data_IF_679926583477
#
_entry.id   IF_679926583477
#
_cell.length_a   1.000
_cell.length_b   1.000
_cell.length_c   1.000
_cell.angle_alpha   90.00
_cell.angle_beta   90.00
_cell.angle_gamma   90.00
#
_symmetry.space_group_name_H-M   'P 1'
#
loop_
_entity.id
_entity.type
_entity.pdbx_description
1 polymer ?
#
# COMPACT_ATOMS: atom_id res chain seq x y z
N UNK A 1 -2.63 -0.18 17.88
CA UNK A 1 -3.72 0.68 17.10
C UNK A 1 -4.05 1.14 15.71
N UNK A 2 -4.77 1.26 15.40
CA UNK A 2 -4.94 1.47 14.07
C UNK A 2 -5.95 2.84 13.99
N UNK A 3 -4.40 4.19 13.51
CA UNK A 3 -5.09 5.51 13.81
C UNK A 3 -6.60 5.25 12.45
N UNK A 4 -7.57 6.32 13.68
CA UNK A 4 -8.52 6.88 13.03
C UNK A 4 -8.47 7.04 11.16
N UNK A 5 -7.71 8.20 10.69
CA UNK A 5 -7.63 8.56 9.91
C UNK A 5 -6.87 7.61 8.78
N UNK A 6 -6.53 6.19 9.17
CA UNK A 6 -5.33 5.65 8.13
C UNK A 6 -6.63 5.00 7.24
N UNK A 7 -6.51 5.42 6.08
CA UNK A 7 -7.36 4.12 5.15
C UNK A 7 -7.63 3.67 4.96
N UNK A 8 -6.05 2.38 5.34
CA UNK A 8 -5.71 1.26 5.07
C UNK A 8 -5.43 0.30 6.61
N UNK A 9 -5.63 -1.01 6.54
CA UNK A 9 -5.60 -2.06 7.85
C UNK A 9 -4.39 -2.60 7.59
N UNK A 10 -3.68 -2.83 8.52
CA UNK A 10 -2.79 -3.32 8.32
C UNK A 10 -2.43 -4.62 7.56
N UNK A 11 -3.78 -5.53 7.37
CA UNK A 11 -3.68 -6.28 6.14
C UNK A 11 -3.74 -5.81 4.89
N UNK A 12 -4.75 -4.75 4.54
CA UNK A 12 -4.49 -3.55 3.20
C UNK A 12 -3.41 -2.96 3.25
N UNK A 13 -2.58 -2.69 4.00
CA UNK A 13 -1.07 -2.71 3.05
C UNK A 13 -0.74 -3.67 3.48
N UNK A 14 -0.49 -5.22 3.55
CA UNK A 14 -0.11 -5.77 3.12
C UNK A 14 -0.71 -6.50 1.65
N UNK A 15 -1.50 -6.21 1.69
CA UNK A 15 -2.44 -6.47 0.43
C UNK A 15 -1.77 -5.81 -0.87
N UNK A 16 -1.55 -4.29 -0.75
CA UNK A 16 -1.28 -3.24 -1.29
C UNK A 16 0.49 -3.75 -2.13
N UNK A 17 1.30 -4.27 -1.01
CA UNK A 17 2.41 -4.66 -1.32
C UNK A 17 2.88 -6.09 -2.13
N UNK A 18 1.88 -6.82 -2.05
CA UNK A 18 2.30 -8.49 -2.35
C UNK A 18 1.54 -8.08 -4.15
N UNK A 19 0.19 -7.27 -4.03
CA UNK A 19 0.24 -6.87 -5.48
C UNK A 19 0.84 -6.32 -6.45
N UNK A 20 1.82 -5.59 -5.48
CA UNK A 20 2.78 -4.57 -6.52
C UNK A 20 3.96 -5.66 -6.74
N UNK A 21 4.27 -6.65 -5.75
CA UNK A 21 5.33 -7.08 -5.70
C UNK A 21 4.86 -8.37 -6.97
N UNK A 22 3.92 -9.12 -7.10
CA UNK A 22 3.35 -9.76 -8.42
C UNK A 22 3.62 -9.14 -9.68
N UNK A 23 4.11 -7.94 -9.33
CA UNK A 23 4.18 -6.94 -11.22
C UNK A 23 3.10 -5.89 -11.30
N UNK A 24 1.85 -5.99 -10.52
CA UNK A 24 0.88 -5.00 -11.06
C UNK A 24 1.39 -3.75 -10.25
N UNK A 25 1.06 -2.60 -11.67
CA UNK A 25 1.56 -1.48 -11.50
C UNK A 25 0.89 -0.61 -10.01
N UNK A 26 1.83 0.48 -9.35
CA UNK A 26 1.23 0.85 -8.28
C UNK A 26 0.19 1.52 -8.38
N UNK A 27 -0.02 2.50 -9.22
CA UNK A 27 -1.08 3.33 -9.59
C UNK A 27 -2.57 2.49 -9.69
N UNK A 28 -2.62 1.46 -11.03
CA UNK A 28 -3.99 1.26 -10.56
C UNK A 28 -4.05 0.10 -8.76
N UNK A 29 -3.27 -0.40 -8.44
CA UNK A 29 -3.14 -1.18 -7.39
C UNK A 29 -3.91 0.19 -5.89
N UNK A 30 -3.27 1.09 -6.09
CA UNK A 30 -3.71 2.53 -5.21
C UNK A 30 -5.03 2.62 -5.55
N UNK A 31 -5.57 2.93 -6.60
CA UNK A 31 -7.25 3.57 -6.85
C UNK A 31 -8.26 2.03 -6.86
N UNK A 32 -7.51 0.70 -6.93
CA UNK A 32 -8.46 0.02 -6.24
C UNK A 32 -8.67 -0.08 -4.93
N UNK A 33 -7.72 0.35 -4.20
CA UNK A 33 -7.57 0.40 -2.85
C UNK A 33 -7.92 1.63 -2.36
N UNK A 34 -8.81 2.93 -3.13
CA UNK A 34 -9.19 3.93 -2.61
C UNK A 34 -8.07 4.88 -1.73
N UNK A 35 -6.91 4.87 -2.11
CA UNK A 35 -5.74 5.54 -2.03
C UNK A 35 -4.84 5.98 -2.73
N UNK A 36 -4.22 7.45 -2.28
CA UNK A 36 -3.16 7.89 -3.66
C UNK A 36 -1.80 7.45 -3.83
N UNK A 37 -1.49 7.36 -5.05
CA UNK A 37 -0.19 6.89 -5.66
C UNK A 37 0.27 6.95 -4.80
N UNK A 38 1.13 8.18 -4.49
CA UNK A 38 2.27 9.22 -3.53
C UNK A 38 1.89 8.15 -2.24
N UNK A 39 0.86 7.94 -1.13
CA UNK A 39 0.69 7.11 -0.27
C UNK A 39 1.02 5.19 -0.62
N UNK A 40 0.51 4.68 -1.50
CA UNK A 40 0.86 3.50 -2.08
C UNK A 40 2.54 3.34 -2.24
N UNK A 41 3.61 4.59 -3.03
CA UNK A 41 4.85 4.35 -2.88
C UNK A 41 5.66 4.31 -1.80
N UNK A 42 4.84 5.57 -0.92
CA UNK A 42 5.53 5.67 0.83
C UNK A 42 5.28 4.28 1.39
N UNK A 43 4.26 3.19 1.14
CA UNK A 43 4.23 1.56 2.01
C UNK A 43 5.43 0.92 1.09
N UNK A 44 5.07 0.63 -0.27
CA UNK A 44 5.99 0.02 -0.85
C UNK A 44 7.62 -0.02 -0.52
N UNK A 45 7.99 1.77 -0.40
CA UNK A 45 9.28 1.79 -0.01
C UNK A 45 9.37 1.62 1.31
N UNK A 46 8.64 1.50 2.14
CA UNK A 46 8.80 1.53 3.89
C UNK A 46 9.37 0.04 3.39
N UNK A 47 8.29 -0.54 3.37
CA UNK A 47 8.49 -2.47 3.07
C UNK A 47 9.58 -2.82 2.50
N UNK A 48 9.99 -1.48 1.19
CA UNK A 48 11.25 -2.51 0.94
C UNK A 48 12.68 -2.46 1.74
N UNK A 49 12.31 -1.24 2.68
CA UNK A 49 13.41 -0.93 3.75
C UNK A 49 13.14 -1.16 4.86
N UNK A 50 12.38 -1.67 5.42
CA UNK A 50 11.78 -2.29 6.81
C UNK A 50 12.09 -3.44 6.78
N UNK A 51 12.31 -4.61 5.59
CA UNK A 51 11.67 -5.37 5.23
C UNK A 51 11.98 -6.75 6.91
#
# INVERSE_FOLDING_TARGET
>A
MSHRNARLTVHGRRILVERVLAGRPVAHVAAEMGISRPTAHKWVRRWRTEG
#
